data_IF_115235517213
#
_entry.id   IF_115235517213
#
_cell.length_a   1.000
_cell.length_b   1.000
_cell.length_c   1.000
_cell.angle_alpha   90.00
_cell.angle_beta   90.00
_cell.angle_gamma   90.00
#
_symmetry.space_group_name_H-M   'P 1'
#
loop_
_entity.id
_entity.type
_entity.pdbx_description
1 polymer ?
#
# COMPACT_ATOMS: atom_id res chain seq x y z
N UNK A 1 -17.31 7.72 -22.77
CA UNK A 1 -17.34 6.25 -23.31
C UNK A 1 -16.83 6.62 -24.80
N UNK A 2 -15.65 6.02 -25.15
CA UNK A 2 -14.87 6.22 -26.65
C UNK A 2 -15.87 4.94 -27.33
N UNK A 3 -15.80 5.85 -29.19
CA UNK A 3 -16.34 4.68 -29.78
C UNK A 3 -15.39 3.91 -30.17
N UNK A 4 -16.04 2.41 -30.61
CA UNK A 4 -15.28 1.23 -31.07
C UNK A 4 -14.05 1.79 -32.09
N UNK A 5 -14.30 2.69 -33.10
CA UNK A 5 -13.04 3.19 -34.12
C UNK A 5 -12.13 3.62 -33.20
N UNK A 6 -12.49 4.45 -31.96
CA UNK A 6 -11.58 5.34 -31.09
C UNK A 6 -10.43 3.96 -30.66
N UNK A 7 -11.52 3.20 -29.78
CA UNK A 7 -10.94 2.38 -28.72
C UNK A 7 -9.88 1.64 -29.94
N UNK A 8 -10.10 0.61 -31.21
CA UNK A 8 -9.63 -0.17 -31.85
C UNK A 8 -8.24 0.81 -32.34
N UNK A 9 -8.63 2.16 -33.00
CA UNK A 9 -7.32 2.98 -33.35
C UNK A 9 -6.53 3.20 -31.82
N UNK A 10 -6.68 2.75 -31.13
CA UNK A 10 -6.00 3.58 -30.14
C UNK A 10 -4.81 2.04 -29.84
N UNK A 11 -5.97 0.94 -29.67
CA UNK A 11 -4.91 -0.41 -29.49
C UNK A 11 -3.70 -0.40 -30.42
N UNK A 12 -4.29 -0.44 -31.97
CA UNK A 12 -3.45 -0.73 -33.23
C UNK A 12 -2.41 0.48 -32.82
N UNK A 13 -2.48 1.63 -32.20
CA UNK A 13 -1.15 2.64 -31.78
C UNK A 13 -0.54 2.21 -30.94
N UNK A 14 -1.06 2.01 -29.92
CA UNK A 14 -0.15 1.67 -29.03
C UNK A 14 0.54 0.66 -29.14
N UNK A 15 -0.13 -0.67 -30.41
CA UNK A 15 0.29 -1.84 -30.55
C UNK A 15 1.89 -1.87 -31.17
N UNK A 16 1.93 -1.01 -32.23
CA UNK A 16 2.97 -0.57 -32.81
C UNK A 16 3.77 0.21 -32.44
N UNK A 17 3.83 0.94 -31.45
CA UNK A 17 4.67 1.62 -30.92
C UNK A 17 5.61 0.91 -29.71
N UNK A 18 6.57 0.68 -30.49
CA UNK A 18 7.57 -0.39 -29.71
C UNK A 18 8.07 -1.51 -30.80
N UNK A 19 7.46 -1.51 -31.82
CA UNK A 19 8.03 -2.46 -32.95
C UNK A 19 9.24 -2.35 -33.63
N UNK A 20 10.46 -3.00 -33.16
CA UNK A 20 11.95 -3.14 -33.30
C UNK A 20 12.04 -2.61 -35.38
N UNK A 21 10.99 -2.13 -36.01
CA UNK A 21 10.92 -1.25 -37.25
C UNK A 21 11.97 -0.48 -37.69
N UNK A 22 13.15 0.04 -36.44
CA UNK A 22 14.07 0.97 -36.49
C UNK A 22 13.86 2.28 -36.59
N UNK A 23 12.21 2.93 -36.99
CA UNK A 23 11.67 3.91 -37.16
C UNK A 23 9.92 4.05 -36.07
N UNK A 24 9.89 4.95 -35.57
CA UNK A 24 8.70 4.91 -35.69
C UNK A 24 8.31 6.20 -35.82
N UNK A 25 6.87 5.53 -36.54
CA UNK A 25 6.21 6.70 -37.54
C UNK A 25 6.27 7.48 -37.00
N UNK A 26 5.86 8.84 -38.07
CA UNK A 26 4.87 10.19 -37.27
C UNK A 26 3.45 9.70 -36.86
N UNK A 27 2.84 9.13 -37.69
CA UNK A 27 1.50 8.70 -37.07
C UNK A 27 1.56 7.74 -35.12
N UNK A 28 2.32 7.28 -35.27
CA UNK A 28 2.43 6.58 -34.14
C UNK A 28 2.95 7.40 -32.88
N UNK A 29 3.89 8.63 -33.21
CA UNK A 29 4.29 9.83 -32.11
C UNK A 29 3.38 10.52 -31.76
N UNK A 30 2.57 11.06 -32.85
CA UNK A 30 1.22 11.69 -32.83
C UNK A 30 0.44 10.63 -31.73
N UNK A 31 0.23 9.66 -32.02
CA UNK A 31 -0.74 9.03 -31.13
C UNK A 31 -0.50 9.15 -29.26
N UNK A 32 1.06 8.57 -29.68
CA UNK A 32 1.37 8.54 -28.51
C UNK A 32 1.54 10.56 -27.22
N UNK A 33 1.68 10.99 -28.38
CA UNK A 33 1.39 12.48 -27.86
C UNK A 33 0.10 12.94 -27.68
N UNK A 34 -0.63 12.56 -28.31
CA UNK A 34 -2.34 12.67 -28.09
C UNK A 34 -2.63 11.77 -26.74
N UNK A 35 -2.49 10.69 -26.57
CA UNK A 35 -2.73 10.21 -25.40
C UNK A 35 -2.25 11.01 -24.30
N UNK A 36 -0.70 11.23 -24.47
CA UNK A 36 -0.30 11.95 -23.14
C UNK A 36 -0.87 13.01 -22.99
N UNK A 37 -1.04 13.90 -24.02
CA UNK A 37 -2.38 15.49 -23.69
C UNK A 37 -3.84 15.02 -23.22
N UNK A 38 -4.21 13.89 -23.54
CA UNK A 38 -5.54 13.50 -22.69
C UNK A 38 -5.29 13.08 -21.20
N UNK A 39 -3.93 12.27 -20.95
CA UNK A 39 -3.59 11.47 -19.79
C UNK A 39 -2.96 13.52 -19.08
N UNK A 40 -2.54 14.44 -19.39
CA UNK A 40 -2.09 15.62 -18.87
C UNK A 40 -4.23 16.44 -18.64
N UNK A 41 -4.61 16.32 -19.30
CA UNK A 41 -6.00 17.26 -18.98
C UNK A 41 -6.74 16.29 -18.12
N UNK A 42 -6.58 15.10 -18.07
CA UNK A 42 -7.67 14.36 -16.76
C UNK A 42 -6.59 14.42 -15.79
N UNK A 43 -5.02 14.83 -15.26
CA UNK A 43 -4.73 15.07 -14.32
C UNK A 43 -5.17 16.66 -13.64
N UNK A 44 -5.14 17.37 -14.52
CA UNK A 44 -5.82 18.56 -14.38
C UNK A 44 -7.01 18.62 -13.87
N UNK A 45 -7.89 18.46 -14.54
CA UNK A 45 -9.44 17.91 -13.63
C UNK A 45 -8.91 17.15 -12.28
N UNK A 46 -8.29 16.21 -12.16
CA UNK A 46 -7.93 15.74 -10.55
C UNK A 46 -7.08 17.22 -9.54
N UNK A 47 -6.28 18.03 -10.38
CA UNK A 47 -5.48 18.55 -9.60
C UNK A 47 -6.57 19.64 -8.52
N UNK A 48 -7.55 19.79 -9.26
CA UNK A 48 -8.70 20.88 -8.06
C UNK A 48 -9.63 20.34 -7.20
N UNK A 49 -9.32 18.63 -7.05
CA UNK A 49 -10.34 18.33 -6.01
C UNK A 49 -9.14 17.77 -4.81
N UNK A 50 -9.34 18.09 -4.02
CA UNK A 50 -8.77 17.67 -2.46
C UNK A 50 -9.18 16.37 -1.82
N UNK A 51 -10.00 15.80 -1.87
CA UNK A 51 -10.56 14.53 -1.51
C UNK A 51 -9.84 13.45 -2.02
N UNK A 52 -9.17 12.35 -1.27
CA UNK A 52 -8.60 11.09 -1.93
C UNK A 52 -9.72 10.71 -2.77
N UNK A 53 -10.75 10.11 -2.02
CA UNK A 53 -12.06 9.65 -2.39
C UNK A 53 -12.95 10.08 -3.64
N UNK A 54 -12.74 11.30 -3.23
CA UNK A 54 -13.23 12.01 -4.86
C UNK A 54 -12.59 12.52 -6.07
N UNK A 55 -10.85 11.96 -6.14
CA UNK A 55 -10.40 11.93 -7.03
C UNK A 55 -10.23 10.37 -7.28
N UNK A 56 -10.76 9.47 -6.62
CA UNK A 56 -10.31 7.59 -7.40
C UNK A 56 -12.01 7.79 -7.80
N UNK A 57 -13.10 8.53 -7.62
CA UNK A 57 -14.81 8.23 -8.23
C UNK A 57 -14.00 8.89 -9.78
N UNK A 58 -13.45 10.42 -9.77
CA UNK A 58 -13.17 10.90 -10.98
C UNK A 58 -12.24 10.15 -11.93
N UNK A 59 -11.10 9.29 -11.47
CA UNK A 59 -10.15 8.34 -11.98
C UNK A 59 -10.89 7.50 -12.44
N UNK A 60 -11.89 6.36 -11.54
CA UNK A 60 -12.80 5.57 -12.29
C UNK A 60 -13.40 5.89 -13.73
N UNK A 61 -14.29 7.01 -13.72
CA UNK A 61 -14.65 8.04 -14.51
C UNK A 61 -13.80 8.23 -16.22
N UNK A 62 -12.74 8.39 -15.48
CA UNK A 62 -11.46 8.36 -16.91
C UNK A 62 -10.74 7.22 -17.21
N UNK A 63 -10.57 6.26 -16.28
CA UNK A 63 -10.08 5.26 -16.88
C UNK A 63 -10.72 4.00 -18.61
N UNK A 64 -11.56 4.11 -18.13
CA UNK A 64 -12.37 3.53 -19.85
C UNK A 64 -11.77 4.88 -21.04
N UNK A 65 -11.60 5.80 -20.70
CA UNK A 65 -11.00 6.41 -22.14
C UNK A 65 -9.63 6.04 -22.28
N UNK A 66 -9.15 5.31 -21.53
CA UNK A 66 -7.50 4.93 -21.84
C UNK A 66 -7.41 3.40 -22.30
N UNK A 67 -8.74 2.45 -22.11
CA UNK A 67 -8.74 1.14 -22.26
C UNK A 67 -8.35 0.55 -24.03
N UNK A 68 -8.14 1.40 -24.64
CA UNK A 68 -7.63 1.16 -25.89
C UNK A 68 -6.05 1.23 -26.03
N UNK A 69 -5.31 1.91 -25.20
CA UNK A 69 -4.14 2.29 -24.92
C UNK A 69 -3.74 1.29 -23.61
N UNK A 70 -4.32 0.58 -22.78
CA UNK A 70 -3.84 -0.20 -22.17
C UNK A 70 -3.75 -1.07 -22.60
N UNK A 71 -4.94 -1.80 -23.63
CA UNK A 71 -5.18 -3.42 -24.36
C UNK A 71 -3.82 -3.60 -25.31
N UNK A 72 -4.06 -2.37 -25.90
CA UNK A 72 -2.30 -2.16 -26.88
C UNK A 72 -1.32 -2.53 -26.72
N UNK A 73 -0.84 -1.53 -25.51
CA UNK A 73 0.51 -1.72 -24.66
C UNK A 73 0.75 -3.26 -24.22
N UNK A 74 -0.28 -3.84 -23.45
CA UNK A 74 -0.52 -5.25 -22.80
C UNK A 74 -0.09 -6.04 -23.85
N UNK A 75 -1.22 -6.04 -24.60
CA UNK A 75 -0.92 -7.00 -26.01
C UNK A 75 0.60 -7.21 -26.82
N UNK A 76 1.75 -5.71 -26.74
CA UNK A 76 2.62 -5.55 -27.75
C UNK A 76 3.51 -6.48 -26.91
N UNK A 77 3.47 -5.87 -25.25
CA UNK A 77 4.13 -6.78 -24.48
C UNK A 77 5.75 -6.56 -24.84
N UNK A 78 5.78 -5.08 -25.48
CA UNK A 78 6.92 -5.08 -25.61
C UNK A 78 8.19 -4.22 -24.49
N UNK A 79 7.88 -3.62 -23.55
CA UNK A 79 8.78 -3.45 -22.36
C UNK A 79 9.13 -1.53 -22.63
N UNK A 80 8.42 -1.34 -23.88
CA UNK A 80 8.78 0.13 -23.99
C UNK A 80 8.10 1.19 -22.59
N UNK A 81 8.96 2.34 -22.38
CA UNK A 81 8.86 3.05 -20.92
C UNK A 81 8.04 4.14 -21.38
N UNK A 82 6.41 3.86 -20.55
CA UNK A 82 5.49 4.39 -21.29
C UNK A 82 4.51 4.79 -19.80
N UNK A 83 4.60 6.41 -19.73
CA UNK A 83 4.19 6.98 -18.60
C UNK A 83 2.74 6.90 -18.14
N UNK A 84 2.27 6.94 -19.39
CA UNK A 84 0.52 6.54 -19.48
C UNK A 84 0.30 5.38 -18.43
N UNK A 85 0.90 4.17 -19.10
CA UNK A 85 0.62 3.16 -18.74
C UNK A 85 1.02 2.73 -16.93
N UNK A 86 1.88 3.41 -16.76
CA UNK A 86 2.42 3.40 -15.33
C UNK A 86 1.42 4.39 -14.05
N UNK A 87 1.10 5.39 -15.33
CA UNK A 87 0.28 6.17 -14.37
C UNK A 87 -1.08 5.62 -14.15
N UNK A 88 -1.58 4.89 -15.21
CA UNK A 88 -2.82 4.06 -15.06
C UNK A 88 -2.92 2.74 -14.45
N UNK A 89 -1.63 2.54 -13.67
CA UNK A 89 -1.76 1.24 -12.87
C UNK A 89 -1.62 2.10 -11.69
N UNK A 90 -1.16 2.93 -10.86
CA UNK A 90 -1.79 3.45 -9.61
C UNK A 90 -3.24 4.01 -9.74
N UNK A 91 -3.88 4.76 -10.94
CA UNK A 91 -5.11 5.13 -11.10
C UNK A 91 -6.14 3.92 -10.56
N UNK A 92 -5.23 2.44 -11.16
CA UNK A 92 -6.41 1.55 -10.64
C UNK A 92 -6.23 0.88 -9.62
N UNK A 93 -5.27 1.16 -9.04
CA UNK A 93 -5.16 1.02 -7.36
C UNK A 93 -5.83 1.97 -6.50
N UNK A 94 -5.89 3.27 -6.90
CA UNK A 94 -6.48 4.38 -6.33
C UNK A 94 -7.95 4.33 -6.30
N UNK A 95 -8.59 3.99 -7.57
CA UNK A 95 -9.86 3.21 -7.78
C UNK A 95 -10.69 1.83 -6.91
N UNK A 96 -9.61 1.41 -6.62
CA UNK A 96 -9.79 -0.08 -5.76
C UNK A 96 -10.03 -1.00 -7.17
N UNK A 97 -9.55 -0.98 -8.26
CA UNK A 97 -10.01 -1.62 -9.28
C UNK A 97 -9.04 -2.88 -9.07
N UNK A 98 -8.51 -3.83 -8.62
CA UNK A 98 -7.55 -4.56 -7.69
C UNK A 98 -7.32 -5.22 -9.57
N UNK A 99 -8.68 -5.66 -10.26
CA UNK A 99 -8.10 -6.69 -11.49
C UNK A 99 -7.29 -6.45 -12.36
N UNK A 100 -7.55 -4.74 -12.71
CA UNK A 100 -7.09 -3.94 -13.42
C UNK A 100 -5.20 -3.61 -13.08
N UNK A 101 -5.38 -3.36 -11.55
CA UNK A 101 -4.19 -2.54 -11.06
C UNK A 101 -3.04 -4.13 -11.19
N UNK A 102 -3.48 -5.21 -11.09
CA UNK A 102 -2.79 -5.87 -11.10
C UNK A 102 -2.05 -6.53 -12.47
N UNK A 103 -3.32 -6.39 -13.52
CA UNK A 103 -2.97 -6.57 -14.74
C UNK A 103 -2.16 -5.75 -15.50
N UNK A 104 -1.82 -4.49 -15.43
CA UNK A 104 -1.36 -3.71 -15.57
C UNK A 104 0.12 -3.29 -14.69
N UNK A 105 -0.20 -3.67 -13.61
CA UNK A 105 1.01 -3.83 -12.52
C UNK A 105 2.08 -5.24 -13.11
N UNK A 106 1.51 -6.36 -13.41
CA UNK A 106 2.20 -7.53 -13.93
C UNK A 106 3.21 -7.13 -15.20
N UNK A 107 2.69 -6.62 -16.23
CA UNK A 107 3.37 -5.95 -17.16
C UNK A 107 4.71 -5.38 -16.86
N UNK A 108 4.49 -4.00 -15.68
CA UNK A 108 4.80 -2.54 -15.15
C UNK A 108 6.41 -3.50 -14.53
N UNK A 109 5.83 -4.36 -13.54
CA UNK A 109 6.94 -5.03 -12.86
C UNK A 109 7.68 -6.04 -13.60
N UNK A 110 7.19 -6.75 -14.76
CA UNK A 110 7.89 -7.65 -15.49
C UNK A 110 9.09 -7.04 -16.65
N UNK A 111 8.96 -5.67 -16.76
CA UNK A 111 9.33 -5.17 -17.55
C UNK A 111 10.46 -4.03 -17.21
N UNK A 112 10.20 -3.83 -15.49
CA UNK A 112 10.92 -2.96 -14.73
C UNK A 112 10.98 -1.42 -15.18
N UNK A 113 9.33 -1.27 -15.48
CA UNK A 113 9.50 -0.02 -16.29
C UNK A 113 9.33 1.14 -14.49
N UNK A 114 9.64 2.40 -15.27
CA UNK A 114 9.85 3.53 -14.04
C UNK A 114 8.85 4.41 -13.91
N UNK A 115 8.26 4.36 -12.42
CA UNK A 115 7.10 4.96 -12.35
C UNK A 115 7.12 6.60 -12.34
N UNK A 116 6.41 7.34 -12.32
CA UNK A 116 6.20 8.95 -12.32
C UNK A 116 6.48 9.48 -11.21
N UNK A 117 7.87 10.56 -10.53
CA UNK A 117 7.66 10.83 -9.13
C UNK A 117 7.09 10.34 -7.73
N UNK A 118 8.13 8.94 -7.90
CA UNK A 118 7.91 7.35 -6.79
C UNK A 118 9.29 8.10 -6.03
N UNK A 119 9.57 9.53 -5.91
CA UNK A 119 11.11 9.30 -4.41
C UNK A 119 12.03 8.20 -4.33
N UNK A 120 12.42 7.44 -5.66
CA UNK A 120 12.99 6.23 -6.05
C UNK A 120 12.38 4.99 -5.28
N UNK A 121 11.56 4.64 -5.12
CA UNK A 121 10.63 3.52 -5.00
C UNK A 121 9.85 2.72 -6.10
N UNK A 122 10.87 1.62 -6.25
CA UNK A 122 9.85 0.65 -7.63
C UNK A 122 9.03 0.36 -7.60
N UNK A 123 8.13 -0.10 -8.70
CA UNK A 123 7.28 -0.89 -9.10
C UNK A 123 6.53 -1.95 -8.12
N UNK A 124 7.14 -2.48 -7.86
CA UNK A 124 6.84 -3.99 -6.99
C UNK A 124 6.23 -3.31 -5.74
N UNK A 125 6.79 -2.42 -5.09
CA UNK A 125 6.82 -1.87 -3.49
C UNK A 125 5.75 -0.93 -3.63
N UNK A 126 5.50 0.20 -4.65
CA UNK A 126 4.35 0.94 -4.34
C UNK A 126 3.22 0.00 -4.89
N UNK A 127 3.33 -1.20 -5.71
CA UNK A 127 1.98 -1.21 -6.08
C UNK A 127 1.53 -3.05 -4.84
N UNK A 128 2.91 -3.25 -3.66
CA UNK A 128 2.28 -3.86 -2.74
C UNK A 128 1.89 -2.96 -1.88
N UNK A 129 2.22 -1.83 -1.56
CA UNK A 129 2.10 -0.97 -0.33
C UNK A 129 0.17 -0.69 -0.81
N UNK A 130 0.35 -0.12 -2.20
CA UNK A 130 -0.91 0.39 -2.38
C UNK A 130 -2.50 -0.20 -2.07
N UNK A 131 -1.87 -1.66 -2.68
CA UNK A 131 -2.78 -2.78 -2.06
C UNK A 131 -3.04 -2.91 -1.04
N UNK A 132 -1.91 -3.70 -0.09
CA UNK A 132 -1.89 -4.06 1.08
C UNK A 132 -2.56 -2.99 2.07
N UNK A 133 -1.70 -1.72 2.28
CA UNK A 133 -2.85 -0.79 2.93
C UNK A 133 -3.99 -0.52 3.71
N UNK A 134 -4.33 -0.45 2.60
CA UNK A 134 -6.06 -0.21 2.50
C UNK A 134 -6.70 -1.50 3.51
N UNK A 135 -6.46 -2.66 2.84
CA UNK A 135 -6.99 -3.82 3.53
C UNK A 135 -6.41 -3.91 4.55
N UNK A 136 -4.89 -3.64 5.43
CA UNK A 136 -4.53 -3.80 6.44
C UNK A 136 -4.99 -2.84 7.52
N UNK A 137 -5.69 -1.54 7.16
CA UNK A 137 -6.45 -0.61 7.24
C UNK A 137 -7.72 -0.47 7.81
N UNK A 138 -8.70 -1.49 7.18
CA UNK A 138 -10.10 -1.96 7.00
C UNK A 138 -9.40 -2.97 8.65
N UNK A 139 -8.46 -4.15 8.11
CA UNK A 139 -8.35 -5.18 9.40
C UNK A 139 -8.53 -4.57 10.55
N UNK A 140 -7.52 -3.18 10.90
CA UNK A 140 -7.38 -2.81 12.18
C UNK A 140 -8.50 -2.30 12.43
N UNK A 141 -9.65 -1.61 11.79
CA UNK A 141 -10.33 -0.66 12.22
C UNK A 141 -12.25 -1.42 12.28
N UNK A 142 -12.07 -2.69 11.55
CA UNK A 142 -13.30 -3.79 11.77
C UNK A 142 -12.35 -4.99 11.99
N UNK A 143 -12.22 -6.19 13.18
CA UNK A 143 -12.17 -7.24 13.09
C UNK A 143 -12.46 -8.21 12.73
N UNK A 144 -14.02 -7.75 12.59
CA UNK A 144 -14.77 -8.80 11.67
C UNK A 144 -14.71 -8.78 10.41
N UNK A 145 -14.92 -7.72 9.80
CA UNK A 145 -14.44 -7.24 8.50
C UNK A 145 -14.70 -8.86 7.96
N UNK A 146 -15.19 -9.13 6.29
CA UNK A 146 -14.87 -10.13 5.67
C UNK A 146 -13.73 -9.36 4.83
N UNK A 147 -12.45 -10.22 4.60
CA UNK A 147 -12.00 -10.15 3.51
C UNK A 147 -11.44 -11.21 2.72
N UNK A 148 -12.26 -12.05 2.49
CA UNK A 148 -12.29 -13.56 1.55
C UNK A 148 -11.95 -12.40 -0.10
N UNK A 149 -12.44 -11.62 -0.34
CA UNK A 149 -12.43 -11.12 -1.67
C UNK A 149 -10.92 -10.50 -1.89
N UNK A 150 -10.27 -10.38 -0.75
CA UNK A 150 -9.22 -9.83 -1.07
C UNK A 150 -7.89 -11.35 -1.20
N UNK A 151 -8.56 -12.65 -0.92
CA UNK A 151 -7.57 -13.54 -0.70
C UNK A 151 -6.59 -13.78 -2.95
N UNK A 152 -7.55 -13.83 -3.72
CA UNK A 152 -6.98 -13.86 -5.03
C UNK A 152 -6.26 -12.49 -5.74
N UNK A 153 -6.67 -11.52 -4.91
CA UNK A 153 -5.93 -10.31 -5.82
C UNK A 153 -4.55 -10.32 -4.70
N UNK A 154 -4.59 -10.76 -4.10
CA UNK A 154 -3.04 -10.73 -2.59
C UNK A 154 -2.24 -12.19 -3.35
N UNK A 155 -2.61 -13.07 -3.58
CA UNK A 155 -1.71 -14.19 -4.25
C UNK A 155 -1.50 -13.90 -5.68
N UNK A 156 -2.46 -13.06 -6.19
CA UNK A 156 -1.67 -12.58 -8.09
C UNK A 156 -0.80 -11.60 -7.29
N UNK A 157 -0.83 -10.61 -6.43
CA UNK A 157 0.19 -10.12 -6.06
C UNK A 157 1.32 -10.89 -5.59
N UNK A 158 1.33 -11.68 -4.71
CA UNK A 158 2.22 -12.38 -4.70
C UNK A 158 3.52 -13.08 -5.75
N UNK A 159 2.77 -13.52 -6.46
CA UNK A 159 3.32 -13.79 -7.51
C UNK A 159 4.34 -13.39 -8.71
N UNK A 160 3.26 -12.03 -8.88
CA UNK A 160 4.19 -10.89 -9.63
C UNK A 160 5.07 -10.32 -8.87
N UNK A 161 5.63 -10.17 -7.35
CA UNK A 161 6.57 -9.90 -6.41
C UNK A 161 7.65 -11.08 -5.98
N UNK A 162 7.73 -11.88 -6.09
CA UNK A 162 7.58 -12.85 -5.74
C UNK A 162 9.41 -12.95 -5.71
N UNK A 163 10.19 -12.83 -7.06
CA UNK A 163 11.83 -12.68 -6.99
C UNK A 163 11.65 -10.95 -7.38
N UNK A 164 11.45 -10.35 -6.94
CA UNK A 164 11.18 -8.79 -6.75
C UNK A 164 11.88 -8.18 -5.36
N UNK A 165 13.33 -7.41 -5.50
CA UNK A 165 13.98 -6.76 -4.14
C UNK A 165 12.34 -5.80 -3.66
N UNK A 166 12.64 -5.49 -2.72
CA UNK A 166 11.71 -4.97 -1.86
C UNK A 166 12.42 -4.60 -0.39
N UNK A 167 11.98 -3.52 0.72
CA UNK A 167 12.03 -3.63 1.69
C UNK A 167 11.44 -4.95 2.53
N UNK A 168 11.75 -5.35 3.60
CA UNK A 168 11.59 -6.08 4.06
C UNK A 168 10.30 -5.44 5.21
N UNK A 169 10.19 -4.57 5.33
CA UNK A 169 8.83 -3.59 5.78
C UNK A 169 7.66 -3.90 4.69
N UNK A 170 7.89 -3.68 3.31
CA UNK A 170 7.01 -3.94 2.67
C UNK A 170 6.61 -5.66 2.22
N UNK A 171 7.21 -6.65 2.38
CA UNK A 171 7.31 -8.12 2.29
C UNK A 171 6.19 -8.34 3.80
N UNK A 172 6.50 -8.01 4.66
CA UNK A 172 6.02 -8.34 6.00
C UNK A 172 4.60 -7.69 5.73
N UNK A 173 4.22 -6.28 5.12
CA UNK A 173 3.03 -5.61 5.04
C UNK A 173 1.75 -6.98 4.17
N UNK A 174 3.18 -7.69 2.94
CA UNK A 174 2.17 -8.21 2.02
C UNK A 174 1.98 -10.04 2.91
N UNK A 175 2.81 -10.44 3.55
CA UNK A 175 2.48 -10.98 4.29
C UNK A 175 1.61 -10.98 5.63
N UNK A 176 1.32 -9.99 6.02
CA UNK A 176 0.17 -9.39 6.52
C UNK A 176 -0.96 -9.98 6.22
N UNK A 177 -1.03 -9.04 4.89
CA UNK A 177 -2.54 -8.79 4.32
C UNK A 177 -2.93 -10.07 3.89
N UNK A 178 -1.96 -10.92 3.31
CA UNK A 178 -2.17 -12.69 3.28
C UNK A 178 -3.20 -12.95 4.05
N UNK A 179 -1.75 -13.29 5.35
CA UNK A 179 -2.73 -13.57 6.47
C UNK A 179 -4.11 -13.41 6.70
N UNK A 180 -4.57 -11.66 6.76
CA UNK A 180 -5.76 -11.10 7.24
C UNK A 180 -6.78 -11.52 6.28
N UNK A 181 -6.67 -11.67 5.22
CA UNK A 181 -7.01 -11.97 4.09
C UNK A 181 -8.04 -13.21 3.86
N UNK A 182 -7.02 -14.67 4.57
CA UNK A 182 -7.73 -15.26 5.53
C UNK A 182 -8.03 -15.83 6.87
N UNK A 183 -8.25 -14.95 7.09
CA UNK A 183 -8.16 -15.25 8.76
C UNK A 183 -9.80 -15.92 9.49
N UNK A 184 -10.65 -15.62 8.78
CA UNK A 184 -12.06 -16.55 8.42
C UNK A 184 -12.30 -17.43 8.27
N UNK A 185 -11.05 -18.48 7.52
CA UNK A 185 -10.78 -20.08 7.18
C UNK A 185 -10.46 -20.62 8.55
N UNK A 186 -11.30 -21.55 8.69
CA UNK A 186 -11.29 -22.40 9.73
C UNK A 186 -10.68 -23.60 9.72
N UNK A 187 -10.40 -24.19 8.36
CA UNK A 187 -9.50 -25.13 8.05
C UNK A 187 -7.94 -25.27 8.89
N UNK A 188 -7.91 -26.49 9.42
CA UNK A 188 -6.39 -26.53 9.80
C UNK A 188 -5.29 -26.03 8.96
N UNK A 189 -5.34 -26.53 7.67
CA UNK A 189 -4.10 -26.02 6.72
C UNK A 189 -3.93 -24.60 6.30
N UNK A 190 -5.81 -23.48 6.17
CA UNK A 190 -5.45 -22.47 6.40
C UNK A 190 -4.94 -21.31 7.40
N UNK A 191 -5.27 -22.30 8.49
CA UNK A 191 -4.54 -21.54 10.04
C UNK A 191 -3.38 -21.67 9.92
N UNK A 192 -2.76 -22.68 9.31
CA UNK A 192 -0.91 -23.04 9.45
C UNK A 192 -0.71 -22.35 8.68
N UNK A 193 -0.94 -22.07 7.65
CA UNK A 193 -0.70 -21.16 6.52
C UNK A 193 -0.46 -19.76 6.70
N UNK A 194 -1.73 -19.50 7.31
CA UNK A 194 -1.53 -18.05 8.04
C UNK A 194 -0.86 -17.77 9.12
N UNK A 195 -0.72 -18.47 10.01
CA UNK A 195 0.13 -18.51 10.92
C UNK A 195 1.65 -18.47 10.25
N UNK A 196 2.08 -19.44 9.41
CA UNK A 196 3.58 -19.15 8.86
C UNK A 196 3.62 -17.79 8.24
N UNK A 197 2.81 -17.02 7.55
CA UNK A 197 2.89 -15.94 7.36
C UNK A 197 2.53 -14.87 7.96
N UNK A 198 2.16 -14.89 9.27
CA UNK A 198 2.42 -13.74 10.47
C UNK A 198 3.98 -14.03 10.81
N UNK A 199 4.42 -15.18 10.89
CA UNK A 199 5.94 -15.43 11.69
C UNK A 199 6.82 -15.01 10.96
N UNK A 200 6.74 -15.20 9.53
CA UNK A 200 7.34 -14.26 8.31
C UNK A 200 7.76 -13.27 8.75
N UNK A 201 5.64 -12.43 8.40
CA UNK A 201 6.04 -10.83 8.91
C UNK A 201 6.88 -10.37 10.59
N UNK A 202 6.67 -10.69 10.88
CA UNK A 202 7.25 -10.92 12.38
C UNK A 202 8.80 -11.02 11.98
N UNK A 203 9.34 -11.67 11.55
CA UNK A 203 10.57 -12.06 11.77
C UNK A 203 11.04 -10.97 10.16
N UNK A 204 10.86 -10.35 9.55
CA UNK A 204 11.21 -9.27 8.52
C UNK A 204 10.55 -8.05 9.07
N UNK A 205 9.95 -8.03 10.10
CA UNK A 205 9.50 -6.28 10.45
C UNK A 205 8.67 -6.88 12.54
N UNK A 206 9.79 -6.50 13.10
CA UNK A 206 9.38 -6.68 14.44
C UNK A 206 8.57 -6.25 15.25
N UNK A 207 8.21 -4.83 14.13
CA UNK A 207 7.14 -3.89 14.59
C UNK A 207 5.90 -3.90 14.03
N UNK A 208 5.83 -5.65 12.86
CA UNK A 208 4.76 -5.73 12.34
C UNK A 208 3.06 -5.50 13.01
N UNK A 209 3.31 -5.67 14.47
CA UNK A 209 1.63 -5.89 15.18
C UNK A 209 1.61 -6.69 15.19
N UNK A 210 1.67 -8.32 14.84
CA UNK A 210 1.15 -9.24 14.62
C UNK A 210 1.34 -10.76 16.15
N UNK A 211 1.70 -10.13 17.17
CA UNK A 211 2.03 -10.69 18.57
C UNK A 211 0.82 -11.52 18.54
N UNK A 212 -0.21 -10.66 19.11
CA UNK A 212 -1.76 -10.99 19.54
C UNK A 212 -2.01 -12.15 18.06
N UNK A 213 -2.44 -11.86 17.26
CA UNK A 213 -2.76 -13.04 15.80
C UNK A 213 -2.18 -13.99 15.81
N UNK A 214 -0.56 -14.18 16.31
CA UNK A 214 -0.18 -15.84 16.36
C UNK A 214 -0.32 -16.16 17.25
N UNK A 215 -0.25 -15.69 18.39
CA UNK A 215 -0.80 -16.43 19.37
C UNK A 215 -2.29 -16.66 19.82
N UNK A 216 -3.42 -16.11 19.01
CA UNK A 216 -4.59 -16.61 18.69
C UNK A 216 -4.67 -17.79 17.63
N UNK A 217 -3.81 -17.58 16.48
CA UNK A 217 -4.06 -18.56 15.70
C UNK A 217 -3.23 -19.80 15.77
N UNK A 218 -1.99 -19.72 16.84
CA UNK A 218 -1.52 -20.43 17.24
C UNK A 218 -2.34 -21.80 18.28
N UNK A 219 -3.61 -21.17 19.08
CA UNK A 219 -4.40 -21.87 20.18
C UNK A 219 -5.48 -22.97 19.15
N UNK A 220 -5.65 -22.00 18.04
CA UNK A 220 -6.71 -22.24 17.03
C UNK A 220 -6.46 -23.85 16.52
N UNK A 221 -4.99 -23.82 16.36
CA UNK A 221 -4.37 -24.12 15.27
C UNK A 221 -4.33 -25.59 16.18
N UNK A 222 -4.07 -25.40 17.43
CA UNK A 222 -3.86 -26.62 18.61
C UNK A 222 -5.08 -27.18 18.66
N UNK A 223 -6.00 -26.59 18.83
CA UNK A 223 -7.34 -27.02 18.94
C UNK A 223 -7.67 -27.53 17.88
N UNK A 224 -8.01 -27.33 17.01
CA UNK A 224 -8.10 -27.77 15.34
C UNK A 224 -7.05 -29.35 14.83
N UNK A 225 -6.31 -29.68 15.28
CA UNK A 225 -5.39 -30.70 15.55
C UNK A 225 -5.00 -31.73 16.60
N UNK A 226 -6.34 -31.59 17.34
CA UNK A 226 -6.81 -32.44 18.83
C UNK A 226 -5.38 -32.65 19.83
N UNK A 227 -4.80 -31.94 19.65
CA UNK A 227 -3.64 -31.47 21.05
C UNK A 227 -4.68 -31.06 22.55
N UNK A 228 -4.78 -32.22 22.58
CA UNK A 228 -5.88 -31.85 23.98
C UNK A 228 -4.80 -32.44 24.83
N UNK A 229 -3.63 -31.45 25.35
CA UNK A 229 -3.03 -31.68 26.21
C UNK A 229 -3.59 -31.05 27.82
N UNK A 230 -3.93 -32.38 28.46
CA UNK A 230 -4.53 -31.75 30.16
C UNK A 230 -3.89 -31.03 30.48
N UNK A 231 -4.28 -30.37 31.19
CA UNK A 231 -4.07 -29.82 32.11
C UNK A 231 -4.79 -29.44 33.40
N UNK A 232 -5.14 -30.63 33.68
CA UNK A 232 -6.14 -30.36 35.28
C UNK A 232 -5.04 -30.02 36.69
N UNK A 233 -5.22 -28.94 36.65
CA UNK A 233 -5.18 -28.59 38.36
C UNK A 233 -3.64 -28.11 38.80
N UNK A 234 -3.65 -27.03 38.98
CA UNK A 234 -2.95 -26.38 40.56
C UNK A 234 -3.89 -25.25 40.64
N UNK A 235 -4.85 -25.28 41.40
CA UNK A 235 -5.17 -24.93 42.42
C UNK A 235 -4.71 -24.41 43.90
N UNK A 236 -4.03 -23.19 44.48
CA UNK A 236 -2.84 -23.08 45.10
C UNK A 236 -2.43 -21.51 45.65
N UNK A 237 -3.41 -21.34 46.30
CA UNK A 237 -4.07 -20.37 47.01
C UNK A 237 -2.47 -18.91 47.30
N UNK A 238 -3.34 -18.05 46.76
CA UNK A 238 -2.89 -16.43 47.34
C UNK A 238 -2.85 -16.46 49.11
N UNK A 239 -1.91 -16.19 49.70
CA UNK A 239 -2.67 -15.19 51.14
C UNK A 239 -2.22 -14.22 50.65
N UNK A 240 -3.46 -12.92 51.26
CA UNK A 240 -2.65 -11.27 51.38
C UNK A 240 -2.91 -11.99 52.69
N UNK A 241 -1.87 -10.97 53.72
CA UNK A 241 -2.02 -10.06 54.63
C UNK A 241 -1.09 -9.56 55.33
N UNK A 242 -1.49 -8.07 55.43
CA UNK A 242 -0.55 -6.82 56.12
C UNK A 242 0.67 -6.88 57.07
N UNK A 243 1.17 -5.69 56.89
CA UNK A 243 2.17 -5.75 57.49
C UNK A 243 2.96 -3.93 57.64
N UNK A 244 2.47 -3.19 58.02
CA UNK A 244 2.64 -1.77 57.89
C UNK A 244 3.61 -1.58 59.21
N UNK A 245 4.67 -0.59 58.89
CA UNK A 245 5.16 0.18 59.37
C UNK A 245 6.34 1.63 58.49
N UNK A 246 5.87 3.14 58.40
CA UNK A 246 7.10 4.26 58.51
C UNK A 246 7.31 3.79 59.24
N UNK A 247 8.67 4.86 60.02
CA UNK A 247 8.17 6.60 60.62
C UNK A 247 9.17 7.17 59.35
N UNK A 248 8.11 8.41 59.14
CA UNK A 248 8.75 10.14 58.62
C UNK A 248 9.79 10.56 59.44
N UNK A 249 10.31 11.79 58.72
CA UNK A 249 10.61 13.23 59.05
C UNK A 249 11.15 14.31 57.76
N UNK A 250 9.99 14.67 57.69
CA UNK A 250 10.25 16.08 56.92
C UNK A 250 10.69 17.55 57.76
N UNK A 251 11.06 18.63 57.59
CA UNK A 251 10.80 19.55 56.23
C UNK A 251 12.06 20.25 56.24
N UNK A 252 12.35 21.10 54.97
CA UNK A 252 12.91 22.29 54.63
C UNK A 252 11.99 23.15 53.62
N UNK A 253 11.23 23.87 53.51
CA UNK A 253 11.07 24.94 52.53
C UNK A 253 12.00 26.11 52.55
N UNK A 254 12.09 26.65 51.78
CA UNK A 254 12.39 28.20 51.21
C UNK A 254 11.80 28.24 50.17
N UNK A 255 11.06 29.15 50.11
CA UNK A 255 11.01 30.25 49.09
C UNK A 255 11.62 31.56 48.29
N UNK A 256 11.21 31.63 47.21
CA UNK A 256 11.75 33.00 46.84
C UNK A 256 11.60 32.88 45.05
N UNK A 257 11.43 34.26 44.92
CA UNK A 257 10.61 35.44 43.48
C UNK A 257 11.25 35.99 42.99
N UNK A 258 11.03 35.19 41.84
CA UNK A 258 10.89 36.58 40.02
C UNK A 258 11.69 38.22 40.16
N UNK A 259 12.32 38.03 39.60
CA UNK A 259 11.95 39.47 38.71
C UNK A 259 12.79 39.20 37.25
N UNK A 260 11.91 39.98 36.21
CA UNK A 260 11.94 40.68 35.09
C UNK A 260 13.06 42.01 35.07
N UNK A 261 13.61 41.61 33.60
CA UNK A 261 14.51 42.45 32.65
C UNK A 261 14.18 42.39 31.44
N UNK A 262 13.75 43.45 30.64
CA UNK A 262 13.45 43.77 29.31
C UNK A 262 14.83 44.87 28.83
N UNK A 263 14.76 44.34 27.55
CA UNK A 263 15.79 44.81 26.35
C UNK A 263 15.39 44.73 24.74
N UNK A 264 14.67 46.16 24.65
CA UNK A 264 14.38 46.47 23.53
C UNK A 264 15.54 47.66 23.19
N UNK A 265 16.06 47.31 21.71
CA UNK A 265 16.57 48.27 21.28
C UNK A 265 16.98 48.01 19.40
N UNK A 266 16.11 48.65 18.54
CA UNK A 266 15.94 49.37 17.43
C UNK A 266 16.92 49.33 15.79
N UNK A 267 16.15 49.04 15.15
CA UNK A 267 16.90 49.11 13.66
C UNK A 267 17.89 50.86 13.88
N UNK A 268 18.48 50.27 12.40
CA UNK A 268 18.35 52.17 12.04
C UNK A 268 18.16 51.77 10.18
N UNK A 269 17.53 52.27 9.73
CA UNK A 269 17.05 51.98 8.13
C UNK A 269 17.36 53.28 8.03
N UNK A 270 18.63 53.02 6.89
CA UNK A 270 19.36 54.19 5.80
C UNK A 270 19.22 53.72 4.26
N UNK A 271 18.49 54.47 3.74
CA UNK A 271 18.45 54.28 1.90
C UNK A 271 19.77 55.46 1.65
N UNK A 272 20.63 55.31 0.35
CA UNK A 272 19.79 54.98 -1.13
C UNK A 272 20.62 55.24 -2.06
N UNK A 273 20.17 54.68 -3.49
CA UNK A 273 20.91 55.44 -4.56
C UNK A 273 22.25 54.90 -5.21
N UNK A 274 22.21 54.21 -6.14
CA UNK A 274 22.12 54.54 -7.57
C UNK A 274 21.45 53.46 -8.71
#
# INVERSE_FOLDING_TARGET
MLTPAQKHFQQVMARRAGLETGEETLVERTAHEQILHRLRLAQSRLKGIQSKAAKADVKKELLPEFEGWIEGTLDSDNGRPDEVITTLMVWAVDCGDLPLALRIGEYVVRHNLSLPDNFGRDAATVLTEEICNPLLTLAGTDPDADLSGYIEPLDTLWEIVTNRDMPDEVRAKLCKACAFARRHLTDADSVAASLRLLREAMHLNPNAGVKREIATLTRALKKLTGSTGDETGNDGTTPADTGKDTPAKTPARKTAARKTVTGKAKTPRRATKK
#
